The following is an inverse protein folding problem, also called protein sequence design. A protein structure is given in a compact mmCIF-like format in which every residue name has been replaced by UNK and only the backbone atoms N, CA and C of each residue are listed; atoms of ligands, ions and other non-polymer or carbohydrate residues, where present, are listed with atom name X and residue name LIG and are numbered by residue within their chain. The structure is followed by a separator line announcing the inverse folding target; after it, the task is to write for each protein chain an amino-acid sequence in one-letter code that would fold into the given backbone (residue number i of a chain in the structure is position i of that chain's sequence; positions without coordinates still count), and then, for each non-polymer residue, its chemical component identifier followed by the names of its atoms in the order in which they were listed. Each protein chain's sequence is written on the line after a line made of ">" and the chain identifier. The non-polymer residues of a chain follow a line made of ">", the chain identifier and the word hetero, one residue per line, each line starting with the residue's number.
data_IF_768857394626
#
_entry.id   IF_768857394626
#
_cell.length_a   1.000
_cell.length_b   1.000
_cell.length_c   1.000
_cell.angle_alpha   90.00
_cell.angle_beta   90.00
_cell.angle_gamma   90.00
#
_symmetry.space_group_name_H-M   'P 1'
#
loop_
_entity.id
_entity.type
_entity.pdbx_description
1 polymer ?
#
# COMPACT_ATOMS: atom_id res chain seq x y z
N UNK A 1 15.90 -3.90 6.26
CA UNK A 1 14.35 -4.08 6.08
C UNK A 1 13.84 -2.94 6.88
N UNK A 2 13.38 -2.92 7.98
CA UNK A 2 13.30 -1.80 9.06
C UNK A 2 13.04 0.29 8.17
N UNK A 3 14.99 -0.07 7.82
CA UNK A 3 14.72 1.57 7.73
C UNK A 3 14.19 1.79 6.28
N UNK A 4 14.34 0.92 5.06
CA UNK A 4 13.47 1.21 3.56
C UNK A 4 12.35 1.11 4.22
N UNK A 5 11.21 0.61 4.74
CA UNK A 5 9.84 0.33 5.38
C UNK A 5 9.57 1.77 5.57
N UNK A 6 10.83 2.05 6.63
CA UNK A 6 10.40 3.62 7.13
C UNK A 6 10.48 4.96 5.86
N UNK A 7 11.34 4.07 4.85
CA UNK A 7 11.49 5.93 4.14
C UNK A 7 10.02 5.78 2.92
N UNK A 8 10.06 3.79 2.60
CA UNK A 8 9.11 4.89 1.61
C UNK A 8 7.31 4.79 2.61
N UNK A 9 7.39 4.71 3.45
CA UNK A 9 6.01 5.19 4.42
C UNK A 9 6.02 6.84 4.28
N UNK A 10 7.29 7.19 4.83
CA UNK A 10 7.41 8.40 4.74
C UNK A 10 7.36 9.25 3.22
N UNK A 11 7.80 8.42 2.16
CA UNK A 11 7.61 8.69 0.67
C UNK A 11 6.11 8.46 -0.36
N UNK A 12 5.56 7.87 0.74
CA UNK A 12 3.93 7.53 0.04
C UNK A 12 2.78 8.57 0.99
N UNK A 13 3.77 8.70 2.22
CA UNK A 13 2.49 9.58 3.24
C UNK A 13 2.05 10.84 2.75
N UNK A 14 2.54 11.35 1.67
CA UNK A 14 1.89 12.50 1.09
C UNK A 14 0.73 12.17 0.36
N UNK A 15 0.84 11.11 -0.63
CA UNK A 15 -0.32 10.45 -1.37
C UNK A 15 -1.26 9.89 -0.91
N UNK A 16 -1.39 9.21 0.25
CA UNK A 16 -2.33 8.54 0.96
C UNK A 16 -3.30 9.69 1.46
N UNK A 17 -2.79 10.74 2.38
CA UNK A 17 -2.96 11.66 3.22
C UNK A 17 -3.93 12.73 2.00
N UNK A 18 -3.37 12.83 0.66
CA UNK A 18 -4.09 13.24 -0.20
C UNK A 18 -5.60 12.41 -0.91
N UNK A 19 -4.71 11.42 -0.72
CA UNK A 19 -6.32 10.56 -0.92
C UNK A 19 -7.17 10.40 -0.27
N UNK A 20 -7.09 10.55 1.09
CA UNK A 20 -8.22 10.90 2.31
C UNK A 20 -8.88 11.87 2.24
N UNK A 21 -8.43 12.81 1.62
CA UNK A 21 -9.07 14.14 1.51
C UNK A 21 -10.15 14.02 0.47
N UNK A 22 -9.86 13.32 -0.72
CA UNK A 22 -11.16 12.97 -1.51
C UNK A 22 -12.10 11.75 -0.89
N UNK A 23 -11.42 10.51 -0.73
CA UNK A 23 -11.63 9.41 -0.66
C UNK A 23 -11.11 8.62 0.82
N UNK A 24 -11.80 8.71 1.92
CA UNK A 24 -11.34 8.11 3.14
C UNK A 24 -11.25 6.33 2.80
N UNK A 25 -12.41 5.76 2.32
CA UNK A 25 -12.06 4.36 2.15
C UNK A 25 -11.15 3.98 0.88
N UNK A 26 -10.64 4.69 0.18
CA UNK A 26 -9.60 4.23 -0.78
C UNK A 26 -8.37 4.69 -0.15
N UNK A 27 -8.06 5.82 0.70
CA UNK A 27 -6.83 5.59 1.47
C UNK A 27 -6.70 4.63 2.73
N UNK A 28 -7.91 4.35 3.35
CA UNK A 28 -7.74 2.97 3.85
C UNK A 28 -7.22 1.52 3.07
N UNK A 29 -7.93 1.53 2.33
CA UNK A 29 -7.78 0.41 1.24
C UNK A 29 -5.99 0.34 1.21
N UNK A 30 -5.50 1.85 0.28
CA UNK A 30 -4.40 1.68 0.23
C UNK A 30 -3.01 1.70 1.56
N UNK A 31 -3.60 1.94 2.60
CA UNK A 31 -3.11 1.66 3.92
C UNK A 31 -2.98 0.30 4.12
N UNK A 32 -3.72 -0.49 4.15
CA UNK A 32 -4.08 -2.26 4.23
C UNK A 32 -2.98 -2.67 3.31
N UNK A 33 -3.18 -2.28 1.95
CA UNK A 33 -2.11 -3.00 1.10
C UNK A 33 -0.42 -2.33 1.55
N UNK A 34 -0.20 -1.33 1.75
CA UNK A 34 0.93 -1.07 2.47
C UNK A 34 1.22 -1.56 3.14
N UNK A 35 0.68 -1.68 4.25
CA UNK A 35 0.99 -2.76 5.69
C UNK A 35 1.36 -3.98 5.20
N UNK A 36 0.86 -4.36 4.68
CA UNK A 36 1.30 -6.03 3.64
C UNK A 36 2.29 -5.91 3.34
N UNK A 37 2.80 -4.47 2.22
CA UNK A 37 4.34 -4.95 1.73
C UNK A 37 5.56 -4.37 2.18
N UNK A 38 4.83 -4.01 3.99
CA UNK A 38 5.93 -3.62 4.77
C UNK A 38 6.25 -5.16 5.77
N UNK A 39 5.00 -5.79 5.51
CA UNK A 39 4.71 -6.93 6.71
C UNK A 39 6.26 -8.24 6.51
N UNK A 40 6.76 -8.16 8.09
CA UNK A 40 7.88 -8.79 8.04
C UNK A 40 7.55 -10.52 8.28
N UNK A 41 6.84 -10.68 8.49
CA UNK A 41 5.91 -12.15 8.47
C UNK A 41 4.87 -12.63 7.00
N UNK A 42 5.42 -13.58 6.53
CA UNK A 42 4.65 -14.41 5.43
C UNK A 42 3.41 -14.70 5.48
N UNK A 43 3.30 -15.30 6.83
CA UNK A 43 2.07 -16.20 7.27
C UNK A 43 0.55 -15.67 7.48
N UNK A 44 1.16 -13.87 7.91
CA UNK A 44 -0.02 -13.05 7.99
C UNK A 44 -0.23 -11.96 6.73
N UNK A 45 0.61 -12.73 5.71
CA UNK A 45 0.39 -11.99 5.30
C UNK A 45 -0.73 -12.35 3.50
N UNK A 46 -0.93 -13.92 3.47
CA UNK A 46 -1.71 -14.22 2.84
C UNK A 46 -3.41 -14.44 3.47
N UNK A 47 -2.92 -14.54 4.66
CA UNK A 47 -4.66 -14.19 5.43
C UNK A 47 -5.24 -12.44 5.02
N UNK A 48 -4.21 -11.90 5.14
CA UNK A 48 -4.20 -10.50 5.36
C UNK A 48 -5.10 -10.26 3.81
N UNK A 49 -4.14 -10.71 2.62
CA UNK A 49 -4.74 -10.67 1.41
C UNK A 49 -5.65 -10.60 1.07
N UNK A 50 -6.56 -11.76 1.46
CA UNK A 50 -8.31 -12.26 1.39
C UNK A 50 -8.59 -11.50 1.95
N UNK A 51 -8.10 -10.42 3.17
CA UNK A 51 -9.52 -9.66 3.86
C UNK A 51 -9.08 -7.78 3.07
N UNK A 52 -8.43 -7.60 2.17
CA UNK A 52 -8.08 -6.25 1.73
C UNK A 52 -9.53 -6.40 0.98
N UNK A 53 -9.34 -5.03 0.63
CA UNK A 53 -10.67 -4.57 0.00
C UNK A 53 -10.43 -4.74 -1.73
N UNK A 54 -11.25 -5.50 -2.05
CA UNK A 54 -11.10 -5.51 -3.79
C UNK A 54 -10.20 -4.23 -4.43
N UNK A 55 -9.33 -3.95 -5.30
CA UNK A 55 -8.37 -3.15 -5.93
C UNK A 55 -10.15 -2.69 -7.27
N UNK A 56 -10.62 -4.22 -7.47
CA UNK A 56 -11.87 -3.36 -8.54
C UNK A 56 -13.01 -2.51 -7.71
N UNK A 57 -12.87 -2.26 -6.79
CA UNK A 57 -13.86 -1.47 -5.66
C UNK A 57 -13.40 0.49 -6.30
N UNK A 58 -11.54 0.32 -6.18
CA UNK A 58 -11.30 1.44 -6.25
C UNK A 58 -11.39 2.27 -7.25
N UNK A 59 -11.85 3.40 -7.29
CA UNK A 59 -11.96 4.47 -8.44
C UNK A 59 -10.80 4.38 -9.12
N UNK A 60 -10.92 4.76 -10.66
CA UNK A 60 -9.57 4.94 -11.57
C UNK A 60 -8.68 5.89 -10.89
N UNK A 61 -8.02 7.24 -10.44
CA UNK A 61 -7.37 7.66 -9.51
C UNK A 61 -7.02 7.07 -8.08
N UNK A 62 -7.81 6.00 -7.63
CA UNK A 62 -7.27 5.67 -6.81
C UNK A 62 -6.49 4.28 -7.18
N UNK A 63 -6.83 3.68 -7.96
CA UNK A 63 -5.74 2.74 -8.82
C UNK A 63 -4.53 3.07 -9.26
N UNK A 64 -4.14 4.42 -9.72
CA UNK A 64 -3.06 5.22 -10.37
C UNK A 64 -2.52 5.30 -9.40
N UNK A 65 -2.68 5.47 -8.11
CA UNK A 65 -2.05 6.25 -7.09
C UNK A 65 -1.43 4.69 -5.98
N UNK A 66 -2.20 3.80 -6.52
CA UNK A 66 -2.04 2.26 -5.88
C UNK A 66 -0.88 2.14 -6.76
N UNK A 67 -0.73 2.39 -7.73
CA UNK A 67 -0.39 1.27 -8.48
C UNK A 67 1.47 2.38 -8.91
N UNK A 68 1.44 3.85 -8.43
CA UNK A 68 2.81 4.41 -8.65
C UNK A 68 3.48 4.36 -6.89
N UNK A 69 2.75 3.99 -6.15
CA UNK A 69 2.92 3.82 -4.82
C UNK A 69 3.51 2.34 -5.13
N UNK A 70 3.19 1.15 -5.53
CA UNK A 70 3.81 -0.15 -5.71
C UNK A 70 4.95 -0.18 -6.57
N UNK A 71 5.15 1.10 -7.78
CA UNK A 71 6.16 1.09 -8.45
C UNK A 71 7.33 1.31 -7.57
N UNK A 72 7.06 2.88 -6.82
CA UNK A 72 8.00 3.46 -5.95
C UNK A 72 8.66 2.12 -4.91
N UNK A 73 7.63 1.36 -4.48
CA UNK A 73 8.11 0.14 -3.72
C UNK A 73 9.35 -0.70 -4.25
N UNK A 74 9.50 -0.92 -5.25
CA UNK A 74 10.18 -1.52 -5.68
C UNK A 74 11.65 -0.87 -5.93
N UNK A 75 11.87 0.55 -5.74
CA UNK A 75 13.23 1.50 -5.63
C UNK A 75 13.84 1.08 -4.24
N UNK A 76 12.56 0.69 -3.17
CA UNK A 76 12.83 0.51 -2.18
C UNK A 76 13.34 -1.02 -1.64
N UNK A 77 13.49 -1.89 -2.79
CA UNK A 77 13.72 -3.65 -2.68
C UNK A 77 12.71 -3.59 -1.77
N UNK A 78 11.17 -3.56 -1.89
CA UNK A 78 10.18 -3.60 -1.29
C UNK A 78 9.87 -4.76 -2.14
N UNK A 79 8.95 -5.77 -2.19
CA UNK A 79 8.19 -6.30 -2.96
C UNK A 79 7.07 -7.21 -1.60
N UNK A 80 5.81 -7.83 -1.90
CA UNK A 80 5.15 -8.54 -1.44
C UNK A 80 5.42 -9.51 -1.63
N UNK A 81 5.41 -10.29 -0.36
CA UNK A 81 6.19 -11.70 0.23
C UNK A 81 5.49 -12.25 -0.98
N UNK A 82 6.35 -13.51 -1.87
CA UNK A 82 6.01 -14.66 -2.64
C UNK A 82 5.56 -15.57 -2.03
#
# INVERSE_FOLDING_TARGET
>A
MKESATRFRKSVAGKVASLKRSSESAANTIEAWLDLLIAEEHSAADAKLQELPRVSELSPNSLRTLAEIFASAVDFNLSIPK
#
